data_IF_356540201551
#
_entry.id   IF_356540201551
#
_cell.length_a   1.000
_cell.length_b   1.000
_cell.length_c   1.000
_cell.angle_alpha   90.00
_cell.angle_beta   90.00
_cell.angle_gamma   90.00
#
_symmetry.space_group_name_H-M   'P 1'
#
loop_
_entity.id
_entity.type
_entity.pdbx_description
1 polymer ?
#
# COMPACT_ATOMS: atom_id res chain seq x y z
N UNK A 1 -55.79 -19.71 -2.18
CA UNK A 1 -55.65 -18.48 -2.12
C UNK A 1 -54.48 -17.97 -1.42
N UNK A 2 -53.41 -17.88 -2.10
CA UNK A 2 -52.28 -17.45 -1.07
C UNK A 2 -51.00 -16.28 -2.43
N UNK A 3 -51.58 -15.66 -3.00
CA UNK A 3 -51.32 -14.83 -4.61
C UNK A 3 -51.21 -13.46 -3.80
N UNK A 4 -52.51 -13.04 -2.79
CA UNK A 4 -52.79 -11.70 -2.74
C UNK A 4 -51.93 -10.92 -1.56
N UNK A 5 -51.01 -11.70 -0.70
CA UNK A 5 -50.93 -11.46 0.29
C UNK A 5 -49.43 -11.12 0.08
N UNK A 6 -48.62 -12.09 -0.59
CA UNK A 6 -47.23 -11.27 -0.79
C UNK A 6 -47.03 -10.33 -2.25
N UNK A 7 -48.07 -9.80 -2.93
CA UNK A 7 -48.29 -8.75 -3.68
C UNK A 7 -48.11 -7.50 -3.01
N UNK A 8 -49.26 -7.20 -1.81
CA UNK A 8 -49.52 -6.32 -1.09
C UNK A 8 -47.83 -5.86 -0.17
N UNK A 9 -47.38 -6.70 0.58
CA UNK A 9 -46.06 -6.68 0.90
C UNK A 9 -44.90 -6.30 -0.02
N UNK A 10 -44.87 -6.84 -0.89
CA UNK A 10 -43.73 -6.73 -2.03
C UNK A 10 -43.78 -5.06 -2.02
N UNK A 11 -45.47 -4.70 -2.51
CA UNK A 11 -45.91 -2.87 -2.62
C UNK A 11 -45.13 -2.00 -1.69
N UNK A 12 -45.71 -2.62 -0.56
CA UNK A 12 -45.63 -1.59 0.52
C UNK A 12 -43.34 -1.51 0.77
N UNK A 13 -42.97 -2.67 0.40
CA UNK A 13 -41.10 -2.56 0.69
C UNK A 13 -40.80 -1.86 -0.58
N UNK A 14 -41.70 -1.89 -1.66
CA UNK A 14 -41.66 -0.95 -3.00
C UNK A 14 -41.51 0.37 -2.38
N UNK A 15 -42.73 0.55 -2.03
CA UNK A 15 -42.86 2.33 -1.19
C UNK A 15 -41.93 2.61 -0.90
N UNK A 16 -41.80 1.48 0.52
CA UNK A 16 -41.08 2.64 1.91
C UNK A 16 -38.95 2.58 1.03
N UNK A 17 -38.80 1.25 -0.28
CA UNK A 17 -37.62 1.91 -0.61
C UNK A 17 -37.83 3.18 -1.33
N UNK A 18 -38.98 3.46 -2.24
CA UNK A 18 -38.86 4.32 -3.18
C UNK A 18 -38.97 6.04 -2.23
N UNK A 19 -39.97 5.74 -0.91
CA UNK A 19 -40.16 7.46 -0.22
C UNK A 19 -38.49 7.21 0.55
N UNK A 20 -37.90 6.42 0.87
CA UNK A 20 -37.23 6.50 1.29
C UNK A 20 -35.43 6.84 0.76
N UNK A 21 -35.92 6.77 -0.80
CA UNK A 21 -34.73 7.57 -1.77
C UNK A 21 -35.24 8.77 -2.00
N UNK A 22 -36.52 8.78 -2.24
CA UNK A 22 -36.88 10.45 -2.08
C UNK A 22 -36.64 11.21 -1.20
N UNK A 23 -36.43 11.34 0.01
CA UNK A 23 -36.54 11.68 1.26
C UNK A 23 -35.04 12.54 1.39
N UNK A 24 -34.50 12.33 0.74
CA UNK A 24 -32.75 12.65 0.75
C UNK A 24 -32.39 13.13 -0.85
N UNK A 25 -33.16 13.33 -1.85
CA UNK A 25 -33.05 14.53 -2.79
C UNK A 25 -33.55 16.02 -2.48
N UNK A 26 -32.92 16.61 -1.63
CA UNK A 26 -33.35 17.87 -1.91
C UNK A 26 -31.94 18.29 -2.95
N UNK A 27 -32.82 18.65 -4.02
CA UNK A 27 -32.45 19.20 -5.29
C UNK A 27 -31.11 20.08 -4.98
N UNK A 28 -29.89 19.65 -4.55
CA UNK A 28 -28.82 20.56 -5.44
C UNK A 28 -28.63 20.30 -6.58
N UNK A 29 -28.40 21.56 -6.80
CA UNK A 29 -28.50 21.66 -8.45
C UNK A 29 -26.98 21.06 -8.90
N UNK A 30 -27.78 20.00 -10.00
CA UNK A 30 -26.81 19.51 -10.69
C UNK A 30 -24.99 20.22 -10.61
N UNK A 31 -24.22 19.55 -10.22
CA UNK A 31 -23.01 20.84 -10.27
C UNK A 31 -22.64 21.35 -11.93
N UNK A 32 -23.25 22.23 -11.95
CA UNK A 32 -22.61 23.11 -13.57
C UNK A 32 -21.15 22.13 -14.10
N UNK A 33 -21.15 21.40 -14.74
CA UNK A 33 -19.94 20.80 -15.20
C UNK A 33 -18.80 22.05 -15.56
N UNK A 34 -18.45 21.78 -14.55
CA UNK A 34 -16.59 22.94 -14.44
C UNK A 34 -15.88 22.35 -15.57
N UNK A 35 -15.61 23.05 -16.43
CA UNK A 35 -14.73 22.35 -17.61
C UNK A 35 -14.09 21.79 -16.61
N UNK A 36 -13.08 20.29 -16.58
CA UNK A 36 -12.15 20.28 -15.05
C UNK A 36 -11.05 20.83 -15.66
N UNK A 37 -10.46 21.01 -14.49
CA UNK A 37 -9.18 22.14 -14.40
C UNK A 37 -8.33 20.98 -14.87
N UNK A 38 -7.32 21.85 -15.79
CA UNK A 38 -6.22 21.10 -16.72
C UNK A 38 -5.59 20.10 -15.30
N UNK A 39 -5.49 19.17 -15.70
CA UNK A 39 -5.00 18.14 -14.72
C UNK A 39 -3.51 19.10 -14.71
N UNK A 40 -2.89 19.03 -13.15
CA UNK A 40 -1.68 19.46 -13.35
C UNK A 40 -0.61 18.89 -14.09
N UNK A 41 0.39 19.62 -14.48
CA UNK A 41 1.43 19.41 -15.56
C UNK A 41 2.47 18.75 -14.26
N UNK A 42 3.27 17.20 -14.53
CA UNK A 42 3.94 17.00 -13.49
C UNK A 42 5.25 17.30 -14.27
N UNK A 43 6.08 17.82 -14.57
CA UNK A 43 7.35 17.77 -15.03
C UNK A 43 8.40 16.62 -14.64
N UNK A 44 8.29 15.55 -15.76
CA UNK A 44 8.77 14.67 -15.47
C UNK A 44 9.12 13.63 -16.74
N UNK A 45 10.77 13.59 -16.61
CA UNK A 45 11.51 12.98 -18.03
C UNK A 45 12.59 12.18 -17.70
N UNK A 46 11.25 10.65 -17.91
CA UNK A 46 11.70 9.37 -17.69
C UNK A 46 13.45 8.92 -17.47
N UNK A 47 13.91 9.68 -19.00
CA UNK A 47 15.05 9.40 -19.09
C UNK A 47 16.32 10.11 -18.24
N UNK A 48 15.72 11.31 -17.81
CA UNK A 48 16.40 11.97 -16.81
C UNK A 48 16.47 11.48 -15.40
N UNK A 49 15.31 10.48 -15.28
CA UNK A 49 15.11 10.34 -13.76
C UNK A 49 16.07 8.55 -13.95
N UNK A 50 16.55 7.87 -15.11
CA UNK A 50 17.40 7.13 -15.52
C UNK A 50 18.56 7.21 -15.66
N UNK A 51 19.06 8.57 -15.25
CA UNK A 51 20.26 9.14 -15.32
C UNK A 51 20.63 9.15 -14.07
N UNK A 52 19.79 8.82 -13.01
CA UNK A 52 19.88 9.75 -11.52
C UNK A 52 19.94 7.81 -10.88
N UNK A 53 19.81 6.62 -11.35
CA UNK A 53 19.35 5.27 -10.69
C UNK A 53 21.04 5.22 -11.08
N UNK A 54 21.33 4.33 -9.81
CA UNK A 54 23.07 3.83 -9.29
C UNK A 54 22.83 2.68 -9.86
N UNK A 55 23.36 2.01 -10.99
CA UNK A 55 22.69 0.73 -11.60
C UNK A 55 23.92 -0.28 -10.63
N UNK A 56 24.33 0.09 -9.35
CA UNK A 56 25.16 -0.54 -8.22
C UNK A 56 24.37 -1.03 -7.46
N UNK A 57 23.06 0.42 -7.26
CA UNK A 57 22.15 -0.59 -6.00
C UNK A 57 20.38 -1.02 -7.26
N UNK A 58 20.56 -1.10 -8.49
CA UNK A 58 19.55 -1.22 -9.61
C UNK A 58 19.66 -1.39 -10.56
N UNK A 59 19.70 -3.06 -11.18
CA UNK A 59 19.83 -3.48 -12.00
C UNK A 59 18.28 -3.56 -13.27
N UNK A 60 18.90 -3.23 -14.29
CA UNK A 60 17.09 -3.29 -15.34
C UNK A 60 16.34 -2.22 -14.79
N UNK A 61 17.08 -0.88 -14.52
CA UNK A 61 16.02 0.03 -14.47
C UNK A 61 15.20 0.49 -15.72
N UNK A 62 13.86 0.44 -15.43
CA UNK A 62 12.72 0.98 -16.43
C UNK A 62 12.03 1.95 -15.75
N UNK A 63 12.02 3.12 -16.68
CA UNK A 63 10.66 4.44 -15.95
C UNK A 63 10.26 5.22 -17.50
N UNK A 64 8.75 4.62 -16.88
CA UNK A 64 7.98 5.20 -17.58
C UNK A 64 6.77 6.26 -17.14
N UNK A 65 6.54 7.66 -17.97
CA UNK A 65 5.63 8.37 -17.62
C UNK A 65 4.00 7.84 -17.72
N UNK A 66 3.66 8.47 -16.23
CA UNK A 66 2.56 7.93 -16.06
C UNK A 66 1.03 9.55 -16.19
N UNK A 67 -0.06 9.22 -15.76
CA UNK A 67 -0.75 10.60 -15.75
C UNK A 67 -0.25 11.32 -14.48
N UNK A 68 0.42 11.36 -13.29
CA UNK A 68 0.05 11.43 -11.80
C UNK A 68 2.13 11.80 -12.12
N UNK A 69 2.74 11.69 -12.98
CA UNK A 69 4.46 11.22 -12.56
C UNK A 69 5.16 10.42 -13.17
N UNK A 70 5.63 9.68 -12.59
CA UNK A 70 6.79 8.48 -12.90
C UNK A 70 6.36 7.35 -12.44
N UNK A 71 6.29 6.55 -12.89
CA UNK A 71 6.66 4.75 -12.28
C UNK A 71 8.14 4.66 -12.77
N UNK A 72 9.36 4.19 -11.60
CA UNK A 72 10.31 3.46 -12.09
C UNK A 72 10.02 2.21 -11.61
N UNK A 73 10.69 0.90 -12.13
CA UNK A 73 10.78 -0.35 -11.80
C UNK A 73 12.31 -0.58 -12.03
N UNK A 74 12.84 -2.10 -11.33
CA UNK A 74 14.10 -2.60 -11.42
C UNK A 74 14.06 -3.67 -10.09
N UNK A 75 15.56 -4.57 -10.30
CA UNK A 75 16.11 -5.49 -9.41
C UNK A 75 16.92 -4.44 -8.39
N UNK A 76 16.70 -4.83 -7.18
CA UNK A 76 17.56 -4.78 -6.15
C UNK A 76 19.00 -5.23 -6.44
N UNK A 77 20.23 -5.15 -6.19
CA UNK A 77 21.64 -6.04 -6.26
C UNK A 77 21.82 -6.59 -4.57
N UNK A 78 22.73 -7.79 -4.88
CA UNK A 78 23.00 -8.11 -3.30
C UNK A 78 23.71 -7.06 -2.89
N UNK A 79 24.40 -6.36 -3.61
CA UNK A 79 25.39 -5.04 -2.87
C UNK A 79 23.84 -3.77 -1.77
N UNK A 80 22.99 -3.77 -2.79
CA UNK A 80 22.13 -3.08 -1.99
C UNK A 80 21.24 -3.93 -0.99
N UNK A 81 21.04 -5.10 -0.73
CA UNK A 81 20.42 -5.61 0.20
C UNK A 81 21.16 -5.64 1.23
N UNK A 82 22.83 -5.64 1.08
CA UNK A 82 23.59 -5.90 2.57
C UNK A 82 23.97 -4.62 2.75
N UNK A 83 23.30 -3.65 2.16
CA UNK A 83 23.93 -2.14 2.56
C UNK A 83 22.13 -1.33 3.01
N UNK A 84 21.79 -1.70 3.11
CA UNK A 84 20.05 -0.90 3.50
C UNK A 84 20.40 0.35 3.92
N UNK A 85 21.27 0.64 4.11
CA UNK A 85 21.58 2.55 4.57
C UNK A 85 22.21 2.81 3.08
N UNK A 86 22.81 2.86 1.93
CA UNK A 86 23.21 3.23 1.31
C UNK A 86 22.24 3.06 0.23
N UNK A 87 21.45 1.59 0.09
CA UNK A 87 20.20 2.33 -0.65
C UNK A 87 18.96 3.30 -0.17
N UNK A 88 18.70 2.85 1.27
CA UNK A 88 17.46 4.12 1.64
C UNK A 88 18.38 5.75 1.15
N UNK A 89 19.34 6.32 1.17
CA UNK A 89 20.08 7.31 0.75
C UNK A 89 20.41 7.83 -0.82
N UNK A 90 20.36 6.33 -1.64
CA UNK A 90 19.48 6.82 -3.11
C UNK A 90 18.64 6.84 -3.53
N UNK A 91 17.52 5.61 -2.80
CA UNK A 91 15.79 5.70 -2.81
C UNK A 91 15.41 7.81 -2.23
N UNK A 92 15.78 8.02 -1.39
CA UNK A 92 15.88 9.00 -0.67
C UNK A 92 15.93 10.48 -1.81
N UNK A 93 17.25 10.16 -2.66
CA UNK A 93 17.58 10.94 -3.33
C UNK A 93 17.02 10.99 -4.66
N UNK A 94 16.38 10.03 -5.38
CA UNK A 94 15.25 9.62 -6.53
C UNK A 94 14.09 10.51 -5.90
N UNK A 95 13.54 10.16 -4.70
CA UNK A 95 12.29 10.49 -4.43
C UNK A 95 11.85 12.13 -4.64
N UNK A 96 13.29 12.96 -4.05
CA UNK A 96 13.36 14.04 -3.95
C UNK A 96 13.88 14.91 -4.89
N UNK A 97 14.32 14.06 -5.92
CA UNK A 97 14.26 14.92 -7.36
C UNK A 97 13.55 14.38 -8.74
N UNK A 98 12.70 13.88 -7.94
CA UNK A 98 11.96 12.95 -9.47
C UNK A 98 10.16 12.98 -8.57
N UNK A 99 8.90 12.91 -9.28
CA UNK A 99 8.10 13.27 -8.97
C UNK A 99 7.49 11.39 -9.52
N UNK A 100 8.36 10.58 -8.24
CA UNK A 100 8.06 8.84 -8.50
C UNK A 100 6.42 8.48 -8.00
N UNK A 101 5.38 8.78 -8.63
CA UNK A 101 4.25 7.95 -7.84
C UNK A 101 4.47 6.80 -7.68
N UNK A 102 5.18 5.68 -8.20
CA UNK A 102 5.16 4.70 -8.40
C UNK A 102 6.70 4.27 -8.28
N UNK A 103 7.50 3.78 -7.18
CA UNK A 103 8.63 3.03 -7.37
C UNK A 103 8.58 1.74 -7.12
N UNK A 104 8.53 0.94 -8.38
CA UNK A 104 8.66 -0.47 -7.46
C UNK A 104 9.82 -1.49 -7.46
N UNK A 105 10.02 -1.91 -6.67
CA UNK A 105 11.96 -2.60 -6.58
C UNK A 105 11.99 -4.33 -6.05
N UNK A 106 12.45 -5.01 -6.78
CA UNK A 106 12.17 -6.16 -6.57
C UNK A 106 13.93 -6.86 -5.15
N UNK A 107 14.10 -7.14 -4.65
CA UNK A 107 15.15 -8.41 -4.04
C UNK A 107 15.95 -9.30 -4.72
N UNK A 108 16.66 -9.78 -5.11
CA UNK A 108 17.19 -11.71 -5.46
C UNK A 108 16.47 -12.79 -5.04
N UNK A 109 15.93 -11.83 -3.87
CA UNK A 109 14.84 -13.33 -3.26
C UNK A 109 13.13 -13.20 -3.70
N UNK A 110 12.88 -12.13 -4.45
CA UNK A 110 11.72 -11.90 -4.58
C UNK A 110 10.75 -11.01 -3.48
N UNK A 111 11.36 -10.37 -2.38
CA UNK A 111 10.31 -9.27 -1.98
C UNK A 111 10.45 -8.24 -2.44
N UNK A 112 9.44 -7.48 -2.50
CA UNK A 112 8.71 -6.44 -3.16
C UNK A 112 8.71 -5.66 -2.16
N UNK A 113 9.42 -3.98 -2.78
CA UNK A 113 9.86 -2.86 -2.16
C UNK A 113 9.03 -2.13 -2.75
N UNK A 114 8.11 -1.58 -2.84
CA UNK A 114 7.01 0.10 -3.08
C UNK A 114 6.60 0.64 -2.45
N UNK A 115 7.37 1.98 -3.24
CA UNK A 115 6.90 3.82 -2.89
C UNK A 115 6.01 4.26 -3.56
N UNK A 116 4.82 4.28 -3.15
CA UNK A 116 3.91 5.10 -3.92
C UNK A 116 3.15 6.80 -3.15
N UNK A 117 2.76 7.21 -4.13
CA UNK A 117 2.35 8.58 -4.42
C UNK A 117 3.31 9.68 -4.01
N UNK A 118 4.43 9.45 -3.88
CA UNK A 118 5.78 10.09 -3.53
C UNK A 118 6.18 11.29 -4.32
N UNK A 119 5.81 12.65 -4.55
CA UNK A 119 6.28 13.66 -5.22
C UNK A 119 7.30 14.78 -5.03
N UNK A 120 8.37 14.43 -5.10
CA UNK A 120 9.42 15.82 -4.76
C UNK A 120 9.59 15.74 -2.98
N UNK A 121 8.99 14.36 -2.54
CA UNK A 121 9.36 14.53 -1.03
C UNK A 121 9.83 12.76 -0.87
N UNK A 122 10.11 13.00 0.32
CA UNK A 122 10.52 11.05 0.69
C UNK A 122 10.41 11.31 2.17
N UNK A 123 10.57 10.27 3.28
CA UNK A 123 10.79 9.85 4.45
C UNK A 123 12.35 10.02 4.32
N UNK A 124 12.46 10.03 6.22
CA UNK A 124 14.04 10.45 6.70
C UNK A 124 14.82 8.83 6.44
N UNK A 125 16.14 9.25 5.67
CA UNK A 125 16.63 7.89 4.84
C UNK A 125 16.93 6.53 6.10
N UNK A 126 16.91 7.10 7.23
CA UNK A 126 17.54 6.01 8.25
C UNK A 126 16.03 5.31 8.67
N UNK A 127 14.79 6.37 8.59
CA UNK A 127 13.70 5.13 8.51
C UNK A 127 13.47 4.12 7.50
N UNK A 128 13.80 4.71 6.45
CA UNK A 128 13.75 3.77 5.05
C UNK A 128 14.86 2.58 4.97
N UNK A 129 16.04 3.06 5.44
CA UNK A 129 16.66 1.93 5.85
C UNK A 129 16.56 1.33 7.12
N UNK A 130 16.19 1.57 8.14
CA UNK A 130 15.33 1.05 9.04
C UNK A 130 14.49 -0.23 8.78
N UNK A 131 13.20 0.02 8.30
CA UNK A 131 12.45 -0.24 7.24
C UNK A 131 12.52 -1.85 6.45
N UNK A 132 13.21 -1.01 5.62
CA UNK A 132 14.19 -2.12 4.55
C UNK A 132 14.66 -3.49 5.37
N UNK A 133 15.79 -2.71 6.60
CA UNK A 133 16.03 -3.31 7.53
C UNK A 133 15.37 -4.60 8.06
N UNK A 134 13.91 -4.03 8.54
CA UNK A 134 13.02 -4.97 9.45
C UNK A 134 12.49 -6.24 8.31
N UNK A 135 12.22 -5.61 6.66
CA UNK A 135 11.18 -6.01 6.08
C UNK A 135 12.43 -7.47 5.23
N UNK A 136 14.04 -7.37 5.88
CA UNK A 136 14.61 -8.24 5.32
C UNK A 136 15.01 -9.10 6.08
N UNK A 137 15.35 -8.86 7.75
CA UNK A 137 15.63 -9.62 8.47
C UNK A 137 14.28 -10.77 9.24
N UNK A 138 13.12 -10.14 8.91
CA UNK A 138 11.76 -10.82 8.98
C UNK A 138 10.96 -12.05 8.06
N UNK A 139 12.10 -12.06 6.85
CA UNK A 139 11.89 -12.40 5.70
C UNK A 139 9.95 -12.23 5.10
N UNK A 140 10.10 -10.68 5.10
CA UNK A 140 8.91 -10.49 4.53
C UNK A 140 8.73 -10.83 3.40
N UNK A 141 7.47 -10.90 2.12
CA UNK A 141 7.69 -11.01 1.12
C UNK A 141 7.14 -9.54 0.49
N UNK A 142 6.45 -8.43 1.14
CA UNK A 142 6.83 -7.50 0.65
C UNK A 142 6.94 -6.21 1.59
N UNK A 143 7.50 -5.01 1.17
CA UNK A 143 7.13 -3.77 2.06
C UNK A 143 6.70 -2.48 1.28
N UNK A 144 5.45 -1.85 1.83
CA UNK A 144 5.37 -1.26 0.70
C UNK A 144 4.65 0.51 1.62
N UNK A 145 5.96 1.38 1.52
CA UNK A 145 5.92 2.63 1.77
C UNK A 145 4.44 3.54 0.83
N UNK A 146 4.04 4.44 1.70
CA UNK A 146 2.68 5.08 1.18
C UNK A 146 2.86 6.45 1.73
N UNK A 147 3.04 7.75 0.76
CA UNK A 147 2.71 8.97 1.22
C UNK A 147 0.90 9.05 0.10
N UNK A 148 0.52 9.37 1.43
CA UNK A 148 -1.35 9.15 1.12
C UNK A 148 -1.85 10.40 0.95
N UNK A 149 -2.37 10.92 -0.35
CA UNK A 149 -2.44 11.89 -0.82
C UNK A 149 -3.79 12.39 -0.03
N UNK A 150 -3.44 13.04 1.37
CA UNK A 150 -4.55 14.23 1.94
C UNK A 150 -4.20 15.74 2.24
N UNK A 151 -4.78 16.37 3.06
CA UNK A 151 -4.02 17.49 3.62
C UNK A 151 -2.54 17.39 4.38
N UNK A 152 -2.34 16.21 4.88
CA UNK A 152 -1.22 16.36 5.65
C UNK A 152 -0.13 14.88 5.39
N UNK A 153 -0.32 14.21 4.22
CA UNK A 153 0.33 13.55 3.54
C UNK A 153 0.62 12.63 4.47
N UNK A 154 0.06 11.86 4.58
CA UNK A 154 0.02 10.95 5.98
C UNK A 154 0.97 9.97 5.71
N UNK A 155 2.16 9.27 6.01
CA UNK A 155 2.91 8.67 5.37
C UNK A 155 2.56 6.60 6.36
N UNK A 156 1.97 6.18 5.33
CA UNK A 156 1.59 4.41 6.02
C UNK A 156 2.53 3.55 5.18
N UNK A 157 2.96 2.43 6.12
CA UNK A 157 3.77 2.07 5.83
C UNK A 157 3.79 0.40 6.14
N UNK A 158 3.30 -1.14 5.43
CA UNK A 158 2.86 -2.48 4.71
C UNK A 158 4.09 -3.07 4.92
N UNK A 159 4.27 -3.64 6.36
CA UNK A 159 5.31 -5.28 6.02
C UNK A 159 3.99 -6.29 5.47
N UNK A 160 4.12 -7.25 4.67
CA UNK A 160 2.85 -8.28 4.16
C UNK A 160 4.06 -9.55 4.27
N UNK A 161 3.65 -10.63 4.59
CA UNK A 161 4.03 -12.06 4.49
C UNK A 161 2.81 -12.89 4.64
N UNK A 162 3.19 -14.30 3.27
CA UNK A 162 2.21 -14.89 3.17
C UNK A 162 2.59 -16.41 3.64
N UNK A 163 1.81 -17.10 4.30
CA UNK A 163 2.19 -18.26 4.97
C UNK A 163 1.08 -19.12 4.19
N UNK A 164 1.81 -20.39 3.69
CA UNK A 164 1.35 -22.09 3.22
C UNK A 164 1.09 -22.85 4.14
N UNK A 165 1.59 -22.63 5.40
CA UNK A 165 1.47 -23.35 6.68
C UNK A 165 0.88 -22.67 8.04
N UNK A 166 0.18 -23.67 9.05
CA UNK A 166 0.01 -22.24 10.37
C UNK A 166 1.41 -23.01 11.22
N UNK A 167 2.04 -23.60 11.43
CA UNK A 167 3.82 -23.88 11.41
C UNK A 167 4.44 -22.48 10.66
N UNK A 168 4.27 -22.15 9.80
CA UNK A 168 5.04 -21.55 8.93
C UNK A 168 4.55 -19.70 9.97
N UNK A 169 3.58 -19.77 10.02
CA UNK A 169 2.62 -18.28 9.92
C UNK A 169 2.84 -18.28 11.69
N UNK A 170 2.85 -18.85 12.65
CA UNK A 170 3.66 -18.70 13.85
C UNK A 170 4.55 -18.64 14.18
N UNK A 171 5.73 -19.02 12.96
CA UNK A 171 7.11 -18.90 12.98
C UNK A 171 7.22 -17.46 12.63
N UNK A 172 6.41 -16.71 11.68
CA UNK A 172 6.49 -15.32 11.02
C UNK A 172 6.24 -14.33 12.61
N UNK A 173 5.07 -15.07 12.89
CA UNK A 173 3.97 -14.34 14.14
C UNK A 173 5.46 -13.81 15.08
N UNK A 174 6.32 -15.12 15.39
CA UNK A 174 7.65 -14.76 16.30
C UNK A 174 8.32 -13.77 16.22
N UNK A 175 8.84 -13.33 14.59
CA UNK A 175 9.51 -12.54 14.19
C UNK A 175 9.58 -11.31 14.27
N UNK A 176 7.95 -11.19 13.36
CA UNK A 176 7.42 -9.42 13.94
C UNK A 176 7.35 -8.86 14.60
N UNK A 177 7.34 -9.68 15.89
CA UNK A 177 6.52 -8.71 16.98
C UNK A 177 8.53 -8.36 17.42
N UNK A 178 9.68 -7.84 16.82
CA UNK A 178 10.90 -6.80 16.24
C UNK A 178 10.54 -5.52 16.12
N UNK A 179 9.39 -5.27 15.19
CA UNK A 179 8.82 -4.25 14.81
C UNK A 179 7.95 -3.38 14.84
N UNK A 180 8.24 -2.18 15.26
CA UNK A 180 7.22 -1.35 16.40
C UNK A 180 7.15 0.11 15.23
N UNK A 181 5.79 0.58 16.11
CA UNK A 181 5.45 1.80 15.19
C UNK A 181 6.26 2.80 15.48
N UNK A 182 6.16 3.95 14.52
CA UNK A 182 7.12 5.31 14.34
C UNK A 182 6.09 6.22 14.42
N UNK A 183 6.73 7.21 15.85
CA UNK A 183 5.61 8.93 15.97
C UNK A 183 5.80 9.42 14.34
N UNK A 184 6.33 9.52 13.48
CA UNK A 184 6.80 10.29 12.54
C UNK A 184 6.06 9.30 11.11
N UNK A 185 5.05 8.11 12.28
CA UNK A 185 4.91 7.74 10.59
C UNK A 185 2.99 7.56 11.38
N UNK A 186 1.89 7.57 10.26
CA UNK A 186 0.85 7.78 11.17
C UNK A 186 0.24 6.26 10.92
N UNK A 187 0.91 5.23 10.21
CA UNK A 187 0.46 4.04 10.06
C UNK A 187 1.55 3.29 9.82
N UNK A 188 2.14 2.26 11.02
CA UNK A 188 2.75 0.92 10.45
C UNK A 188 1.55 -0.30 10.60
N UNK A 189 1.61 -1.16 9.71
CA UNK A 189 0.63 -1.84 9.85
C UNK A 189 1.30 -3.32 9.21
N UNK A 190 1.39 -4.40 10.15
CA UNK A 190 2.40 -6.10 9.70
C UNK A 190 0.73 -6.56 9.56
N UNK A 191 0.55 -7.59 8.09
CA UNK A 191 -0.18 -8.57 7.24
C UNK A 191 0.11 -9.29 7.14
N UNK A 192 -0.50 -10.75 8.20
CA UNK A 192 0.34 -12.00 7.94
C UNK A 192 -0.97 -12.63 7.31
N UNK A 193 -0.74 -12.96 6.19
CA UNK A 193 -1.86 -13.92 5.47
C UNK A 193 -1.35 -15.18 5.38
N UNK A 194 -2.13 -16.50 6.31
CA UNK A 194 -2.42 -17.15 6.66
C UNK A 194 -3.51 -18.05 6.01
N UNK A 195 -3.19 -19.68 6.28
CA UNK A 195 -4.21 -20.49 5.30
C UNK A 195 -5.38 -20.74 5.90
N UNK A 196 -5.52 -20.41 7.55
CA UNK A 196 -6.64 -20.43 8.65
C UNK A 196 -7.16 -19.00 8.59
N UNK A 197 -6.02 -18.02 8.88
CA UNK A 197 -6.32 -16.84 9.28
C UNK A 197 -5.33 -15.55 8.77
N UNK A 198 -6.02 -14.43 8.38
CA UNK A 198 -5.21 -12.84 8.58
C UNK A 198 -4.81 -12.23 9.81
N UNK A 199 -3.66 -12.16 9.71
CA UNK A 199 -3.47 -10.84 10.97
C UNK A 199 -3.30 -10.03 10.49
N UNK A 200 -3.69 -8.62 11.59
CA UNK A 200 -3.14 -7.53 11.22
C UNK A 200 -3.02 -6.90 12.59
N UNK A 201 -0.98 -6.32 12.43
CA UNK A 201 -0.86 -6.00 13.85
C UNK A 201 -0.91 -3.77 13.27
N UNK A 202 -1.84 -3.36 13.89
CA UNK A 202 -1.13 -1.54 13.48
C UNK A 202 -0.73 -1.01 14.65
N UNK A 203 0.01 -0.10 14.10
CA UNK A 203 0.79 0.96 15.03
C UNK A 203 0.12 1.96 14.72
N UNK A 204 -0.77 2.94 15.21
CA UNK A 204 -0.80 4.40 14.51
C UNK A 204 -0.03 5.57 15.62
N UNK A 205 0.63 6.04 14.97
CA UNK A 205 1.57 7.34 15.26
C UNK A 205 2.69 6.34 15.94
N UNK A 206 3.08 5.70 16.10
CA UNK A 206 3.79 5.17 17.16
C UNK A 206 3.22 4.55 18.32
N UNK A 207 2.03 4.30 18.29
CA UNK A 207 1.22 4.32 19.79
C UNK A 207 1.44 2.20 19.91
N UNK A 208 0.37 2.07 20.57
CA UNK A 208 0.82 0.74 21.00
C UNK A 208 -0.02 -0.06 19.92
N UNK A 209 0.06 -1.39 20.31
CA UNK A 209 -0.07 -2.51 18.80
C UNK A 209 -1.78 -2.40 19.22
N UNK A 210 -2.52 -2.42 18.03
CA UNK A 210 -3.61 -2.94 17.72
C UNK A 210 -3.58 -3.90 16.96
N UNK A 211 -4.31 -5.34 17.70
CA UNK A 211 -4.31 -6.42 17.05
C UNK A 211 -5.34 -6.90 16.48
N UNK A 212 -5.52 -7.36 15.32
CA UNK A 212 -6.75 -8.06 14.89
C UNK A 212 -6.82 -9.09 14.00
N UNK A 213 -7.64 -10.32 14.54
CA UNK A 213 -7.42 -11.33 13.39
C UNK A 213 -8.52 -11.87 12.77
N UNK A 214 -8.99 -11.95 11.64
CA UNK A 214 -10.15 -12.41 10.73
C UNK A 214 -9.78 -13.51 10.08
N UNK A 215 -11.35 -14.68 10.00
CA UNK A 215 -10.67 -15.77 9.09
C UNK A 215 -10.68 -15.65 7.99
N UNK A 216 -9.60 -16.45 7.39
CA UNK A 216 -9.29 -16.88 5.50
C UNK A 216 -11.09 -17.00 5.07
N UNK A 217 -10.89 -16.18 3.91
CA UNK A 217 -12.36 -16.60 3.22
C UNK A 217 -12.25 -17.06 2.36
N UNK A 218 -13.58 -17.84 1.52
CA UNK A 218 -13.45 -18.59 0.65
C UNK A 218 -12.76 -18.47 -1.05
N UNK A 219 -12.10 -16.99 -1.03
CA UNK A 219 -11.18 -17.09 -2.16
C UNK A 219 -9.94 -16.84 -1.69
N UNK A 220 -9.69 -16.45 -0.70
CA UNK A 220 -8.53 -16.82 -0.16
C UNK A 220 -7.88 -18.39 0.17
N UNK A 221 -8.73 -19.00 0.85
CA UNK A 221 -8.64 -20.40 1.07
C UNK A 221 -8.43 -21.46 -0.24
N UNK A 222 -9.03 -20.87 -1.41
CA UNK A 222 -8.81 -21.46 -2.92
C UNK A 222 -7.55 -21.24 -3.41
N UNK A 223 -7.31 -20.20 -2.94
CA UNK A 223 -5.90 -19.57 -3.72
C UNK A 223 -4.87 -20.85 -2.65
N UNK A 224 -4.87 -20.55 -1.31
CA UNK A 224 -3.67 -21.04 -0.66
C UNK A 224 -3.97 -22.07 0.70
N UNK A 225 -5.17 -22.94 0.54
CA UNK A 225 -5.64 -24.01 1.67
C UNK A 225 -5.59 -25.39 0.30
N UNK A 226 -4.43 -25.28 -0.23
CA UNK A 226 -4.40 -26.93 -1.19
C UNK A 226 -4.48 -28.34 -0.36
#
# INVERSE_FOLDING_TARGET
MLGYGILVILAIILIITLVNHEASSKTTRAPKEEEAAPAPEFPTDAKATLGLVNTALIDDPAAVSTDSGLLLEGVLTETAVANPQTLALHIDQLLNSTCLTNLALETPNNMQLDFWGFCFSSLPPEHIAEMITDAIETDADSLAIRDWPGSNHDKHVFYTWFADTPAEQAAIENKWTAITGHKDIELVSLNLYGPESVQVVDFENGGKPQREESPANEAFDRRWNK
#
